data_IF_890223748271
#
_entry.id   IF_890223748271
#
_cell.length_a   1.000
_cell.length_b   1.000
_cell.length_c   1.000
_cell.angle_alpha   90.00
_cell.angle_beta   90.00
_cell.angle_gamma   90.00
#
_symmetry.space_group_name_H-M   'P 1'
#
loop_
_entity.id
_entity.type
_entity.pdbx_description
1 polymer ?
#
# COMPACT_ATOMS: atom_id res chain seq x y z
N UNK A 1 -3.10 4.21 -19.92
CA UNK A 1 -2.41 3.06 -18.44
C UNK A 1 -3.30 2.51 -17.93
N UNK A 2 -3.12 1.36 -17.96
CA UNK A 2 -4.30 0.10 -17.06
C UNK A 2 -4.22 0.32 -15.45
N UNK A 3 -3.08 1.30 -14.81
CA UNK A 3 -3.80 1.35 -13.30
C UNK A 3 -4.29 3.30 -13.34
N UNK A 4 -4.26 3.60 -14.06
CA UNK A 4 -5.18 4.89 -14.15
C UNK A 4 -6.59 4.63 -14.61
N UNK A 5 -7.01 3.36 -15.22
CA UNK A 5 -8.24 3.13 -15.64
C UNK A 5 -8.56 2.23 -14.13
N UNK A 6 -8.20 1.93 -13.04
CA UNK A 6 -8.16 1.06 -12.29
C UNK A 6 -8.23 1.76 -11.16
N UNK A 7 -7.49 2.57 -11.19
CA UNK A 7 -7.75 3.86 -9.99
C UNK A 7 -8.70 4.85 -10.36
N UNK A 8 -9.53 4.82 -11.57
CA UNK A 8 -10.73 5.65 -11.55
C UNK A 8 -11.83 4.94 -10.89
N UNK A 9 -12.04 3.54 -11.11
CA UNK A 9 -13.19 2.70 -10.63
C UNK A 9 -13.08 2.77 -9.12
N UNK A 10 -12.04 3.04 -8.42
CA UNK A 10 -12.32 3.36 -6.82
C UNK A 10 -11.77 4.65 -6.05
N UNK A 11 -12.49 5.19 -5.24
CA UNK A 11 -11.91 6.43 -4.55
C UNK A 11 -11.18 5.65 -3.41
N UNK A 12 -9.65 5.80 -3.66
CA UNK A 12 -8.52 5.43 -2.90
C UNK A 12 -9.06 6.50 -1.55
N UNK A 13 -9.32 7.75 -1.06
CA UNK A 13 -9.54 7.82 0.17
C UNK A 13 -10.49 7.39 0.77
N UNK A 14 -11.53 6.51 0.21
CA UNK A 14 -12.82 6.34 1.07
C UNK A 14 -13.13 4.65 0.83
N UNK A 15 -12.06 4.32 0.06
CA UNK A 15 -12.34 2.84 0.81
C UNK A 15 -11.63 2.08 1.69
N UNK A 16 -12.35 1.11 1.88
CA UNK A 16 -11.93 -0.37 2.58
C UNK A 16 -10.55 -0.47 2.45
N UNK A 17 -9.72 -0.69 3.46
CA UNK A 17 -8.68 -1.19 3.48
C UNK A 17 -8.30 -2.43 4.27
N UNK A 18 -8.16 -3.65 3.59
CA UNK A 18 -8.29 -4.91 4.55
C UNK A 18 -6.50 -5.17 4.23
N UNK A 19 -6.36 -6.06 5.31
CA UNK A 19 -5.02 -6.75 5.75
C UNK A 19 -4.78 -8.23 5.12
N UNK A 20 -4.51 -8.87 4.29
CA UNK A 20 -3.98 -10.41 4.40
C UNK A 20 -3.35 -10.92 5.48
N UNK A 21 -3.60 -12.04 6.46
CA UNK A 21 -3.12 -12.38 7.27
C UNK A 21 -1.79 -12.62 7.54
N UNK A 22 -0.99 -12.64 5.91
CA UNK A 22 0.43 -13.10 5.33
C UNK A 22 1.41 -11.86 5.85
N UNK A 23 0.91 -10.52 6.30
CA UNK A 23 1.36 -9.48 6.37
C UNK A 23 1.77 -9.43 7.73
N UNK A 24 1.11 -9.95 8.52
CA UNK A 24 1.56 -10.36 10.40
C UNK A 24 2.55 -11.77 10.45
N UNK A 25 2.31 -12.56 9.47
CA UNK A 25 3.30 -13.67 9.49
C UNK A 25 4.59 -13.78 10.60
N UNK A 26 4.80 -12.35 9.84
CA UNK A 26 6.48 -11.81 10.34
C UNK A 26 6.61 -11.05 11.34
N UNK A 27 7.79 -11.66 12.08
CA UNK A 27 7.99 -11.17 13.50
C UNK A 27 8.60 -9.21 13.00
N UNK A 28 8.85 -9.11 11.88
CA UNK A 28 9.40 -7.79 12.26
C UNK A 28 9.07 -7.10 11.86
N UNK A 29 7.10 -7.55 11.73
CA UNK A 29 6.07 -6.93 10.88
C UNK A 29 5.08 -6.51 12.10
N UNK A 30 5.16 -7.23 13.62
CA UNK A 30 4.15 -7.17 14.55
C UNK A 30 3.85 -5.83 15.02
N UNK A 31 5.08 -4.25 14.70
CA UNK A 31 4.95 -3.19 15.24
C UNK A 31 5.00 -2.63 13.94
N UNK A 32 4.01 -3.03 12.37
CA UNK A 32 3.29 -2.48 12.04
C UNK A 32 2.35 -0.80 12.04
N UNK A 33 2.93 0.16 11.65
CA UNK A 33 1.92 1.06 11.88
C UNK A 33 0.36 1.21 10.55
N UNK A 34 0.15 0.78 11.17
CA UNK A 34 -1.35 0.65 10.26
C UNK A 34 -1.76 1.42 9.64
N UNK A 35 -2.18 2.89 10.21
CA UNK A 35 -2.16 4.33 9.75
C UNK A 35 -1.48 4.68 8.95
N UNK A 36 -0.38 4.29 8.60
CA UNK A 36 0.63 4.99 7.97
C UNK A 36 0.77 4.19 6.61
N UNK A 37 0.30 2.69 6.86
CA UNK A 37 -0.12 2.08 5.61
C UNK A 37 -0.89 2.56 4.86
N UNK A 38 -2.14 2.53 5.56
CA UNK A 38 -3.23 3.07 5.23
C UNK A 38 -2.70 4.76 4.24
N UNK A 39 -2.48 5.30 5.11
CA UNK A 39 -1.89 6.81 4.59
C UNK A 39 -1.23 6.44 3.23
N UNK A 40 -0.36 5.56 2.81
CA UNK A 40 0.44 4.95 2.15
C UNK A 40 -0.59 5.03 1.02
N UNK A 41 -1.47 3.89 1.26
CA UNK A 41 -2.55 3.92 0.02
C UNK A 41 -3.18 4.89 -0.58
N UNK A 42 -3.63 5.78 0.70
CA UNK A 42 -3.95 6.83 0.17
C UNK A 42 -3.65 7.77 -0.56
N UNK A 43 -2.72 8.45 0.17
CA UNK A 43 -1.59 9.67 -0.07
C UNK A 43 -0.57 9.04 -0.72
N UNK A 44 0.14 8.04 -0.82
CA UNK A 44 1.74 7.97 -1.47
C UNK A 44 1.24 8.05 -3.19
N UNK A 45 2.65 7.51 -3.26
CA UNK A 45 3.43 7.61 -4.93
C UNK A 45 2.92 6.27 -5.50
N UNK A 46 2.44 6.05 -6.74
CA UNK A 46 2.70 4.38 -6.73
C UNK A 46 4.42 4.53 -7.45
N UNK A 47 4.69 3.08 -7.84
CA UNK A 47 5.74 2.88 -7.66
C UNK A 47 5.56 1.62 -8.90
N UNK A 48 5.52 2.25 -9.65
CA UNK A 48 5.30 1.36 -11.26
C UNK A 48 6.19 -0.01 -11.35
N UNK A 49 7.26 0.08 -10.87
CA UNK A 49 8.11 -0.76 -11.20
C UNK A 49 7.53 -2.13 -10.31
N UNK A 50 6.96 -1.73 -9.41
CA UNK A 50 6.65 -3.26 -8.28
C UNK A 50 4.78 -3.57 -8.43
N UNK A 51 4.44 -2.80 -9.89
CA UNK A 51 3.13 -2.73 -10.04
C UNK A 51 2.80 -3.98 -11.02
N UNK A 52 2.04 -4.96 -10.72
CA UNK A 52 2.07 -6.27 -11.71
C UNK A 52 -0.05 -6.03 -12.10
N UNK A 53 -0.25 -6.22 -13.78
CA UNK A 53 -1.55 -6.45 -14.19
C UNK A 53 -2.00 -7.87 -13.38
N UNK A 54 -3.70 -8.61 -13.47
CA UNK A 54 -4.28 -6.98 -13.77
C UNK A 54 -4.78 -5.85 -12.49
N UNK A 55 -4.19 -6.18 -11.25
CA UNK A 55 -4.77 -5.43 -10.12
C UNK A 55 -3.72 -5.10 -8.86
N UNK A 56 -2.39 -5.19 -8.87
CA UNK A 56 -1.76 -5.39 -8.35
C UNK A 56 -1.04 -4.21 -7.76
N UNK A 57 -1.02 -2.89 -7.19
CA UNK A 57 -0.46 -1.63 -7.17
C UNK A 57 0.61 -1.90 -5.75
N UNK A 58 1.61 -0.84 -6.23
CA UNK A 58 2.71 -0.89 -5.16
C UNK A 58 2.53 0.67 -5.13
N UNK A 59 2.73 1.07 -3.89
CA UNK A 59 2.45 2.75 -3.37
C UNK A 59 3.55 2.22 -2.52
N UNK A 60 4.66 4.00 -2.34
CA UNK A 60 5.50 4.13 -1.66
C UNK A 60 4.90 5.94 -1.11
N UNK A 61 5.60 5.99 0.36
CA UNK A 61 5.61 7.05 1.06
C UNK A 61 6.67 7.26 1.94
N UNK A 62 6.74 8.06 2.13
CA UNK A 62 8.18 8.67 2.98
C UNK A 62 7.54 9.25 4.14
N UNK A 63 7.90 9.62 5.46
CA UNK A 63 7.51 10.07 6.56
C UNK A 63 8.63 10.07 7.09
N UNK A 64 8.58 11.91 6.84
CA UNK A 64 10.08 12.78 7.03
C UNK A 64 10.42 12.90 8.63
N UNK A 65 9.41 12.94 9.60
CA UNK A 65 9.58 12.84 10.67
C UNK A 65 10.11 11.54 11.81
N UNK A 66 9.83 10.61 11.10
CA UNK A 66 10.95 9.57 11.56
C UNK A 66 11.88 8.77 10.76
N UNK A 67 12.01 9.43 9.38
CA UNK A 67 12.42 9.09 8.99
C UNK A 67 12.59 7.98 8.30
N UNK A 68 11.21 7.50 7.77
CA UNK A 68 10.94 6.03 7.12
C UNK A 68 9.96 6.65 5.76
N UNK A 69 10.49 5.43 4.96
CA UNK A 69 9.62 5.10 3.50
C UNK A 69 8.86 4.04 4.44
N UNK A 70 7.51 3.56 3.43
CA UNK A 70 6.51 2.64 3.57
C UNK A 70 6.41 2.09 2.46
N UNK A 71 6.95 1.13 1.76
CA UNK A 71 6.58 0.69 0.36
C UNK A 71 4.94 -0.67 1.17
N UNK A 72 3.64 -0.35 0.63
CA UNK A 72 2.72 -1.18 0.21
C UNK A 72 2.52 -1.96 -0.52
N UNK A 73 2.28 -2.76 -1.05
CA UNK A 73 1.75 -3.89 -2.07
C UNK A 73 0.52 -4.69 -2.05
N UNK A 74 -0.51 -3.56 -3.07
CA UNK A 74 -2.11 -3.78 -2.76
C UNK A 74 -2.52 -4.94 -3.78
N UNK A 75 -3.34 -5.18 -3.67
CA UNK A 75 -4.80 -6.08 -4.38
C UNK A 75 -5.73 -5.42 -4.02
N UNK A 76 -6.17 -4.74 -5.97
CA UNK A 76 -7.26 -3.53 -5.67
C UNK A 76 -8.58 -5.02 -6.44
N UNK A 77 -9.66 -5.13 -5.30
CA UNK A 77 -10.97 -5.51 -5.12
C UNK A 77 -11.68 -4.51 -5.95
N UNK A 78 -13.15 -5.28 -6.15
CA UNK A 78 -14.49 -4.49 -6.37
C UNK A 78 -14.86 -3.04 -5.49
N UNK A 79 -14.78 -3.74 -4.11
CA UNK A 79 -15.16 -2.94 -2.90
C UNK A 79 -14.53 -2.35 -2.03
N UNK A 80 -12.87 -3.31 -2.11
CA UNK A 80 -11.72 -2.63 -1.54
C UNK A 80 -10.65 -3.07 -1.78
N UNK A 81 -9.60 -2.80 -0.98
CA UNK A 81 -7.71 -2.61 -1.29
C UNK A 81 -7.35 -3.79 -0.75
N UNK A 82 -6.82 -5.05 -0.77
CA UNK A 82 -6.61 -5.61 0.62
C UNK A 82 -4.85 -5.42 -0.24
N UNK A 83 -4.09 -5.18 1.86
CA UNK A 83 -2.86 -5.42 1.58
C UNK A 83 -2.28 -6.65 1.98
N UNK A 84 -1.56 -7.35 0.92
CA UNK A 84 -0.65 -8.13 0.94
C UNK A 84 0.71 -8.19 1.16
N UNK A 85 1.47 -7.00 0.98
CA UNK A 85 2.58 -7.29 2.04
C UNK A 85 3.11 -5.35 2.39
N UNK A 86 3.71 -5.52 2.96
CA UNK A 86 4.22 -3.76 2.89
C UNK A 86 5.49 -3.95 4.12
N UNK A 87 6.70 -3.14 3.89
CA UNK A 87 7.58 -3.03 4.72
C UNK A 87 8.21 -1.47 4.72
N UNK A 88 8.32 -1.11 6.03
CA UNK A 88 9.08 0.03 6.25
C UNK A 88 10.44 -0.13 5.77
N UNK A 89 11.26 1.11 5.54
CA UNK A 89 12.25 1.30 5.24
C UNK A 89 13.05 2.48 5.89
N UNK A 90 14.51 2.37 6.18
CA UNK A 90 14.85 3.77 6.84
C UNK A 90 14.88 4.69 5.97
N UNK A 91 15.14 5.70 5.95
CA UNK A 91 15.32 6.86 5.08
C UNK A 91 14.55 7.17 3.33
N UNK A 92 14.81 8.00 2.88
CA UNK A 92 13.73 7.68 1.30
C UNK A 92 14.02 6.71 0.60
#
# INVERSE_FOLDING_TARGET
>A
MWIEILLKKINRKNITITFSPHVFDRKEYWNLDLDKIEETIKLGKIFEKKCERPNKICFQRYFGKENITYIVITRFHKEFIEVKTTWPKKGR
#
